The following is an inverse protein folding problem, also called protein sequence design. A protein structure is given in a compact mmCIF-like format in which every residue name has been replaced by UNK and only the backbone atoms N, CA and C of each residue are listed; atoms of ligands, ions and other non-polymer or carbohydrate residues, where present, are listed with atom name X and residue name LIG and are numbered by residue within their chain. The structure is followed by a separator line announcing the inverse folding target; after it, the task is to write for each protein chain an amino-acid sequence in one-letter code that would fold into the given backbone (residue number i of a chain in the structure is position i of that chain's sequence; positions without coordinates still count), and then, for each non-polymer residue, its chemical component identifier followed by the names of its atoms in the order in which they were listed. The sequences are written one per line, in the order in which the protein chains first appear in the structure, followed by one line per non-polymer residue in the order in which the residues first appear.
data_IF_706362704675
#
_entry.id   IF_706362704675
#
_cell.length_a   1.000
_cell.length_b   1.000
_cell.length_c   1.000
_cell.angle_alpha   90.00
_cell.angle_beta   90.00
_cell.angle_gamma   90.00
#
_symmetry.space_group_name_H-M   'P 1'
#
loop_
_entity.id
_entity.type
_entity.pdbx_description
1 polymer ?
#
# COMPACT_ATOMS: atom_id res chain seq x y z
N UNK A 1 16.91 -0.17 1.83
CA UNK A 1 17.58 0.37 2.86
C UNK A 1 17.34 1.01 3.93
N UNK A 2 17.93 2.21 3.22
CA UNK A 2 18.63 3.70 3.88
C UNK A 2 16.68 4.12 4.28
N UNK A 3 15.97 4.51 3.81
CA UNK A 3 14.62 4.94 3.69
C UNK A 3 13.91 4.34 4.70
N UNK A 4 13.94 2.86 4.77
CA UNK A 4 12.76 1.78 5.59
C UNK A 4 13.28 2.38 6.97
N UNK A 5 14.91 2.31 7.22
CA UNK A 5 15.40 2.48 8.24
C UNK A 5 15.04 3.57 9.11
N UNK A 6 14.87 4.40 8.13
CA UNK A 6 14.76 6.06 8.60
C UNK A 6 13.30 6.07 9.06
N UNK A 7 12.52 5.37 7.97
CA UNK A 7 10.43 5.50 8.27
C UNK A 7 10.24 4.75 9.57
N UNK A 8 11.32 3.49 9.94
CA UNK A 8 11.01 2.83 11.00
C UNK A 8 11.30 3.64 12.39
N UNK A 9 12.80 4.59 12.35
CA UNK A 9 12.59 5.61 13.68
C UNK A 9 11.76 6.73 13.78
N UNK A 10 11.14 6.65 12.57
CA UNK A 10 10.28 7.88 12.68
C UNK A 10 8.50 7.52 13.53
N UNK A 11 8.51 5.75 13.16
CA UNK A 11 7.01 5.26 13.39
C UNK A 11 6.86 4.88 15.01
N UNK A 12 8.53 4.92 15.16
CA UNK A 12 8.51 3.80 16.76
C UNK A 12 7.53 5.27 17.81
N UNK A 13 7.67 6.47 17.72
CA UNK A 13 6.31 7.23 18.36
C UNK A 13 4.77 6.57 18.43
N UNK A 14 4.02 5.77 17.62
CA UNK A 14 3.34 5.36 17.58
C UNK A 14 3.44 3.87 18.59
N UNK A 15 4.35 3.36 18.95
CA UNK A 15 3.91 1.65 19.42
C UNK A 15 4.00 2.16 20.61
N UNK A 16 3.39 1.09 20.89
CA UNK A 16 2.74 0.18 22.34
C UNK A 16 3.97 0.27 22.88
N UNK A 17 4.06 -0.09 24.29
CA UNK A 17 5.14 -0.98 25.22
C UNK A 17 5.27 -2.44 24.46
N UNK A 18 6.18 -2.81 24.40
CA UNK A 18 6.75 -4.26 23.91
C UNK A 18 5.79 -4.65 22.08
N UNK A 19 5.65 -3.34 21.54
CA UNK A 19 5.72 -3.36 19.66
C UNK A 19 6.56 -3.19 19.56
N UNK A 20 7.30 -4.00 18.39
CA UNK A 20 8.08 -4.03 17.20
C UNK A 20 7.83 -3.92 15.86
N UNK A 21 8.43 -2.98 15.06
CA UNK A 21 8.01 -2.87 13.90
C UNK A 21 8.91 -3.89 13.28
N UNK A 22 8.51 -5.42 12.30
CA UNK A 22 8.63 -6.02 11.82
C UNK A 22 9.08 -5.57 10.44
N UNK A 23 7.43 -5.02 9.34
CA UNK A 23 7.85 -4.19 8.18
C UNK A 23 7.02 -3.14 7.74
N UNK A 24 7.73 -2.60 7.14
CA UNK A 24 7.34 -1.28 6.23
C UNK A 24 7.53 -1.02 5.03
N UNK A 25 6.52 -0.64 4.24
CA UNK A 25 6.52 -0.13 2.91
C UNK A 25 5.66 0.94 2.97
N UNK A 26 6.44 1.64 1.35
CA UNK A 26 5.38 2.74 1.08
C UNK A 26 4.46 2.29 0.44
N UNK A 27 2.97 2.17 0.37
CA UNK A 27 1.96 2.12 -0.30
C UNK A 27 1.66 3.55 -1.45
N UNK A 28 1.40 2.93 -2.68
CA UNK A 28 1.00 4.27 -3.82
C UNK A 28 -0.24 4.05 -4.27
N UNK A 29 -1.54 4.63 -4.54
CA UNK A 29 -2.42 4.41 -5.22
C UNK A 29 -2.41 3.82 -6.55
N UNK A 30 -2.87 2.98 -6.89
CA UNK A 30 -3.19 2.31 -7.61
C UNK A 30 -4.43 2.75 -8.56
N UNK A 31 -5.67 3.08 -7.30
CA UNK A 31 -6.81 3.65 -7.51
C UNK A 31 -6.57 4.75 -7.27
N UNK A 32 -7.37 5.56 -7.72
CA UNK A 32 -7.81 7.90 -7.19
C UNK A 32 -9.12 7.52 -7.51
N UNK A 33 -10.00 8.83 -6.69
CA UNK A 33 -11.36 8.63 -7.08
C UNK A 33 -11.48 9.55 -8.95
N UNK A 34 -12.54 8.95 -9.35
CA UNK A 34 -12.83 9.95 -10.44
C UNK A 34 -13.54 11.55 -9.94
N UNK A 35 -13.18 11.98 -8.79
CA UNK A 35 -14.44 12.77 -8.11
C UNK A 35 -13.41 13.95 -8.17
N UNK A 36 -12.94 14.96 -9.14
CA UNK A 36 -12.51 16.16 -8.51
C UNK A 36 -12.68 16.99 -7.22
N UNK A 37 -12.60 17.10 -6.14
CA UNK A 37 -12.75 18.23 -5.57
C UNK A 37 -11.25 18.55 -4.94
N UNK A 38 -10.88 19.79 -4.98
CA UNK A 38 -10.23 20.68 -4.27
C UNK A 38 -8.66 20.31 -4.25
N UNK A 39 -7.97 20.01 -4.46
CA UNK A 39 -6.54 20.31 -4.26
C UNK A 39 -4.92 19.74 -5.46
N UNK A 40 -5.31 19.12 -6.00
CA UNK A 40 -4.12 18.69 -7.11
C UNK A 40 -4.45 19.37 -8.69
N UNK A 41 -3.53 19.96 -8.73
CA UNK A 41 -3.26 20.26 -10.31
C UNK A 41 -3.27 19.16 -10.98
N UNK A 42 -3.59 19.77 -12.16
CA UNK A 42 -3.91 19.37 -13.55
C UNK A 42 -2.33 18.46 -14.53
N UNK A 43 -2.69 17.16 -13.50
CA UNK A 43 -1.67 16.31 -14.10
C UNK A 43 -2.37 16.11 -15.97
N UNK A 44 -2.08 17.01 -17.04
CA UNK A 44 -2.58 17.29 -18.37
C UNK A 44 -1.96 15.61 -18.51
N UNK A 45 -2.29 14.84 -19.43
CA UNK A 45 -2.54 13.78 -20.11
C UNK A 45 -3.12 12.35 -19.52
N UNK A 46 -3.31 11.58 -20.39
CA UNK A 46 -3.68 10.15 -20.20
C UNK A 46 -4.91 9.47 -19.69
N UNK A 47 -5.64 10.01 -20.84
CA UNK A 47 -7.13 9.06 -20.31
C UNK A 47 -6.33 7.29 -20.67
N UNK A 48 -5.39 7.07 -21.41
CA UNK A 48 -5.35 5.69 -21.22
C UNK A 48 -4.53 5.36 -20.01
N UNK A 49 -4.02 6.28 -18.86
CA UNK A 49 -3.57 5.97 -17.73
C UNK A 49 -4.70 5.87 -16.88
N UNK A 50 -5.75 5.82 -17.25
CA UNK A 50 -7.14 5.20 -16.29
C UNK A 50 -7.75 4.36 -16.55
N UNK A 51 -7.33 3.30 -18.10
CA UNK A 51 -8.07 1.97 -17.64
C UNK A 51 -7.08 1.15 -17.00
N UNK A 52 -5.85 1.08 -17.20
CA UNK A 52 -5.29 0.33 -16.40
C UNK A 52 -5.13 0.31 -15.16
N UNK A 53 -5.52 1.01 -14.40
CA UNK A 53 -5.85 1.26 -12.87
C UNK A 53 -7.25 0.64 -12.17
N UNK A 54 -8.21 0.49 -13.43
CA UNK A 54 -8.80 -0.21 -13.37
C UNK A 54 -9.42 -1.92 -14.08
N UNK A 55 -8.27 -2.05 -14.35
CA UNK A 55 -8.23 -3.84 -15.02
C UNK A 55 -7.75 -4.79 -13.92
N UNK A 56 -6.81 -4.03 -12.63
CA UNK A 56 -6.69 -4.99 -12.13
C UNK A 56 -7.91 -5.11 -10.15
N UNK A 57 -8.27 -4.06 -10.54
CA UNK A 57 -9.96 -4.12 -9.56
C UNK A 57 -11.02 -4.96 -9.80
N UNK A 58 -11.34 -5.50 -11.12
CA UNK A 58 -11.68 -6.52 -11.34
C UNK A 58 -11.55 -8.30 -11.02
N UNK A 59 -9.75 -7.85 -10.89
CA UNK A 59 -8.88 -9.37 -10.54
C UNK A 59 -9.42 -9.45 -8.90
N UNK A 60 -8.86 -8.59 -8.54
CA UNK A 60 -8.79 -8.27 -7.01
C UNK A 60 -10.31 -8.51 -6.07
N UNK A 61 -11.09 -7.77 -7.29
CA UNK A 61 -12.56 -7.42 -6.51
C UNK A 61 -13.55 -7.44 -7.56
N UNK A 62 -13.90 -8.32 -7.89
CA UNK A 62 -15.16 -8.86 -9.13
C UNK A 62 -16.55 -8.30 -8.53
N UNK A 63 -16.76 -7.33 -9.33
CA UNK A 63 -18.14 -6.81 -8.83
C UNK A 63 -18.54 -5.78 -7.21
N UNK A 64 -17.26 -5.48 -6.91
CA UNK A 64 -17.48 -4.55 -5.99
C UNK A 64 -17.55 -3.02 -5.80
N UNK A 65 -18.77 -2.28 -5.05
CA UNK A 65 -18.93 -1.06 -5.66
C UNK A 65 -18.00 -0.47 -4.60
N UNK A 66 -16.50 -0.29 -5.45
CA UNK A 66 -15.92 0.64 -5.33
C UNK A 66 -16.01 2.02 -4.49
N UNK A 67 -17.00 2.61 -4.79
CA UNK A 67 -17.49 4.38 -4.23
C UNK A 67 -17.16 3.78 -2.53
N UNK A 68 -18.02 2.92 -2.11
CA UNK A 68 -18.75 2.92 -0.92
C UNK A 68 -17.73 2.27 -0.03
N UNK A 69 -16.99 1.31 -0.45
CA UNK A 69 -16.19 0.39 0.19
C UNK A 69 -14.94 0.12 0.25
N UNK A 70 -14.11 2.02 -0.26
CA UNK A 70 -12.73 2.02 -0.73
C UNK A 70 -12.41 2.66 0.41
N UNK A 71 -11.26 2.69 1.34
CA UNK A 71 -10.44 3.19 2.68
C UNK A 71 -9.64 4.54 1.82
N UNK A 72 -10.76 5.72 1.51
CA UNK A 72 -10.31 6.78 0.77
C UNK A 72 -9.41 7.26 1.48
N UNK A 73 -9.71 7.40 2.87
CA UNK A 73 -8.89 8.10 4.61
C UNK A 73 -7.81 7.34 4.35
N UNK A 74 -7.12 6.55 3.94
CA UNK A 74 -6.11 5.48 3.81
C UNK A 74 -4.90 5.31 2.32
N UNK A 75 -4.93 6.29 2.00
CA UNK A 75 -4.92 6.75 0.58
C UNK A 75 -3.03 7.26 0.78
N UNK A 76 -2.24 6.74 -0.11
CA UNK A 76 -0.63 7.18 -0.14
C UNK A 76 -0.34 6.71 1.25
N UNK A 77 -0.50 5.37 2.15
CA UNK A 77 -0.15 5.37 3.51
C UNK A 77 1.65 4.92 3.50
N UNK A 78 2.43 4.98 4.75
CA UNK A 78 3.08 3.93 4.95
C UNK A 78 2.64 3.03 6.11
N UNK A 79 2.39 1.72 5.05
CA UNK A 79 2.39 0.56 5.90
C UNK A 79 3.37 -0.49 6.54
N UNK A 80 2.69 -0.21 7.84
CA UNK A 80 3.98 -1.05 8.70
C UNK A 80 2.47 -1.71 9.57
N UNK A 81 4.43 -3.32 9.33
CA UNK A 81 3.45 -4.16 10.06
C UNK A 81 3.95 -4.44 11.87
N UNK A 82 3.59 -4.74 12.45
CA UNK A 82 4.05 -4.82 14.00
C UNK A 82 3.74 -6.35 14.37
N UNK A 83 4.55 -6.35 15.52
CA UNK A 83 3.91 -7.77 15.99
C UNK A 83 3.07 -8.34 16.52
N UNK A 84 2.35 -6.97 16.35
CA UNK A 84 0.82 -6.99 17.31
C UNK A 84 -0.51 -6.46 16.15
N UNK A 85 -0.20 -5.58 15.00
CA UNK A 85 -1.39 -5.14 14.00
C UNK A 85 -0.55 -4.03 13.53
N UNK A 86 -1.01 -3.65 12.11
CA UNK A 86 -1.21 -3.22 11.07
C UNK A 86 -1.24 -1.83 11.31
N UNK A 87 -0.59 -1.24 10.83
CA UNK A 87 -0.53 0.54 10.93
C UNK A 87 -0.03 1.29 9.96
N UNK A 88 -1.15 2.55 9.88
CA UNK A 88 -1.01 2.89 8.82
C UNK A 88 -1.02 4.40 8.85
N UNK A 89 0.05 4.97 8.40
CA UNK A 89 1.01 6.21 8.40
C UNK A 89 0.82 7.19 7.32
N UNK A 90 0.37 8.53 7.52
CA UNK A 90 0.39 9.59 6.40
C UNK A 90 1.55 10.77 6.46
N UNK A 91 2.38 9.96 5.66
CA UNK A 91 3.36 11.11 5.36
C UNK A 91 2.98 12.73 5.00
N UNK A 92 3.59 13.45 6.37
CA UNK A 92 3.14 14.95 6.49
C UNK A 92 3.42 15.68 5.06
N UNK A 93 4.28 15.34 4.56
CA UNK A 93 4.22 15.57 2.62
C UNK A 93 4.93 14.99 2.16
N UNK A 94 5.23 15.17 0.38
CA UNK A 94 5.60 14.34 -0.42
C UNK A 94 7.21 14.01 -0.28
N UNK A 95 7.72 15.27 0.96
CA UNK A 95 9.22 14.98 1.37
C UNK A 95 9.38 13.50 2.35
N UNK A 96 10.22 12.97 1.45
CA UNK A 96 10.65 11.30 2.54
C UNK A 96 11.31 11.80 4.05
N UNK A 97 12.02 13.11 4.03
CA UNK A 97 12.52 13.95 5.03
C UNK A 97 11.33 14.64 6.05
N UNK A 98 10.07 14.79 5.81
CA UNK A 98 9.15 15.21 6.78
C UNK A 98 9.56 14.13 8.32
N UNK A 99 9.75 15.06 9.47
CA UNK A 99 9.76 14.55 10.85
C UNK A 99 8.55 13.71 11.40
N UNK A 100 7.48 13.89 10.86
CA UNK A 100 6.33 13.64 11.47
C UNK A 100 5.81 13.04 10.32
N UNK A 101 5.21 11.27 10.83
CA UNK A 101 4.11 11.15 9.97
C UNK A 101 2.86 10.68 10.80
N UNK A 102 1.88 10.82 10.65
CA UNK A 102 0.75 10.44 11.26
C UNK A 102 0.02 9.48 10.93
N UNK A 103 -0.29 8.66 12.24
CA UNK A 103 -1.47 7.59 12.28
C UNK A 103 -2.29 7.78 11.99
N UNK A 104 -2.93 7.51 11.05
CA UNK A 104 -4.38 7.18 10.58
C UNK A 104 -5.20 6.59 11.09
N UNK A 105 -4.57 5.00 11.01
CA UNK A 105 -5.42 3.95 11.85
C UNK A 105 -4.83 3.06 11.84
N UNK A 106 -5.17 1.88 13.05
CA UNK A 106 -4.27 0.41 13.85
C UNK A 106 -5.05 -0.04 13.83
N UNK A 107 -4.89 -1.56 13.13
CA UNK A 107 -5.84 -2.58 12.95
C UNK A 107 -5.03 -4.13 13.30
N UNK A 108 -5.96 -4.65 14.18
CA UNK A 108 -4.93 -5.58 14.34
C UNK A 108 -4.86 -6.48 13.45
N UNK A 109 -4.09 -7.60 13.48
CA UNK A 109 -3.50 -8.61 12.71
C UNK A 109 -4.57 -9.44 11.81
N UNK A 110 -5.33 -9.86 13.17
CA UNK A 110 -6.61 -10.89 12.49
C UNK A 110 -7.55 -10.16 11.81
N UNK A 111 -7.29 -8.77 11.93
CA UNK A 111 -8.53 -8.39 11.11
C UNK A 111 -8.39 -7.51 9.21
N UNK A 112 -7.35 -8.00 9.64
CA UNK A 112 -6.43 -7.34 7.56
C UNK A 112 -6.37 -9.02 7.20
N UNK A 113 -6.85 -8.96 6.15
CA UNK A 113 -6.50 -9.85 5.04
C UNK A 113 -5.97 -9.03 3.89
N UNK A 114 -4.88 -10.09 2.83
CA UNK A 114 -4.43 -9.25 1.53
C UNK A 114 -4.66 -10.22 0.65
N UNK A 115 -4.72 -10.06 -0.53
CA UNK A 115 -4.44 -10.38 -1.82
C UNK A 115 -3.21 -9.44 -2.99
N UNK A 116 -2.28 -9.86 -3.19
CA UNK A 116 -1.04 -9.32 -4.14
C UNK A 116 -0.90 -10.32 -5.33
N UNK A 117 -0.55 -8.91 -5.77
CA UNK A 117 -0.11 -9.61 -7.57
C UNK A 117 1.17 -8.93 -7.71
N UNK A 118 2.45 -9.76 -8.27
CA UNK A 118 3.54 -9.14 -8.71
C UNK A 118 3.23 -8.27 -10.52
N UNK A 119 3.53 -7.33 -11.17
CA UNK A 119 3.89 -7.10 -12.24
C UNK A 119 4.60 -5.95 -12.10
N UNK A 120 4.89 -5.97 -13.91
CA UNK A 120 5.80 -4.76 -14.66
C UNK A 120 5.41 -3.68 -15.12
N UNK A 121 5.28 -2.24 -15.05
CA UNK A 121 5.07 -1.05 -15.57
C UNK A 121 5.85 -0.64 -15.69
N UNK A 122 6.23 0.89 -16.97
CA UNK A 122 7.03 1.34 -17.14
C UNK A 122 8.78 0.69 -16.60
N UNK A 123 9.28 -0.12 -16.68
CA UNK A 123 10.06 -0.58 -16.51
C UNK A 123 10.54 -0.84 -14.76
N UNK A 124 9.25 -0.62 -14.10
CA UNK A 124 9.49 -0.81 -12.57
C UNK A 124 8.74 -2.23 -11.99
N UNK A 125 8.86 -2.98 -11.35
CA UNK A 125 8.21 -4.11 -10.70
C UNK A 125 7.66 -3.85 -9.49
N UNK A 126 5.83 -4.23 -9.47
CA UNK A 126 5.31 -3.34 -8.69
C UNK A 126 4.79 -4.76 -7.46
N UNK A 127 4.38 -4.61 -6.72
CA UNK A 127 3.51 -5.46 -5.69
C UNK A 127 1.96 -4.58 -5.89
N UNK A 128 1.20 -4.81 -6.14
CA UNK A 128 -0.17 -4.43 -5.92
C UNK A 128 -0.92 -5.28 -5.09
N UNK A 129 -1.23 -4.59 -3.71
CA UNK A 129 -1.78 -5.01 -2.64
C UNK A 129 -3.19 -4.72 -2.52
N UNK A 130 -4.15 -5.64 -2.46
CA UNK A 130 -5.35 -5.43 -1.87
C UNK A 130 -5.70 -5.51 -0.73
N UNK A 131 -5.51 -4.82 0.37
CA UNK A 131 -5.88 -4.70 1.60
C UNK A 131 -7.35 -5.15 2.28
N UNK A 132 -8.30 -6.00 2.56
CA UNK A 132 -9.19 -6.21 3.17
C UNK A 132 -9.63 -5.82 4.85
N UNK A 133 -10.33 -5.56 4.51
CA UNK A 133 -10.63 -5.18 6.53
C UNK A 133 -12.19 -6.06 7.16
N UNK A 134 -12.01 -6.51 8.42
CA UNK A 134 -13.16 -6.99 8.98
C UNK A 134 -13.99 -6.15 8.93
N UNK A 135 -14.60 -5.21 8.54
CA UNK A 135 -15.58 -4.00 8.45
C UNK A 135 -16.10 -4.11 6.80
N UNK A 136 -15.66 -4.71 6.25
CA UNK A 136 -16.14 -4.84 4.32
C UNK A 136 -15.62 -4.20 3.57
N UNK A 137 -14.91 -3.06 4.44
CA UNK A 137 -13.88 -1.91 3.64
C UNK A 137 -12.57 -2.49 2.90
N UNK A 138 -11.81 -1.73 1.62
CA UNK A 138 -11.02 -2.25 1.18
C UNK A 138 -9.58 -1.52 0.56
N UNK A 139 -8.12 -1.57 0.52
CA UNK A 139 -7.69 -0.50 0.20
C UNK A 139 -7.07 -1.34 -1.04
N UNK A 140 -6.90 -0.35 -2.09
CA UNK A 140 -6.22 -1.28 -3.10
C UNK A 140 -5.01 -0.29 -3.55
N UNK A 141 -3.58 -0.71 -3.37
CA UNK A 141 -2.63 0.33 -3.45
C UNK A 141 -1.14 -0.87 -4.43
N UNK A 142 -0.34 -0.09 -4.69
CA UNK A 142 1.22 -0.59 -4.87
C UNK A 142 2.16 -0.12 -4.33
N UNK A 143 3.15 -1.55 -3.80
CA UNK A 143 4.67 -1.22 -3.44
C UNK A 143 5.58 -0.92 -4.34
N UNK A 144 6.57 -0.18 -4.47
CA UNK A 144 7.31 -0.86 -5.79
C UNK A 144 8.74 -1.75 -5.13
N UNK A 145 8.68 -2.68 -5.66
CA UNK A 145 9.80 -3.63 -5.92
C UNK A 145 11.59 -2.95 -6.13
N UNK A 146 11.42 -2.67 -7.26
CA UNK A 146 12.33 -1.92 -7.71
C UNK A 146 12.53 -2.05 -9.67
N UNK A 147 13.65 -1.36 -10.16
CA UNK A 147 13.65 -1.74 -11.58
C UNK A 147 13.50 -2.82 -11.99
N UNK A 148 12.60 -3.01 -12.88
CA UNK A 148 11.86 -4.50 -13.82
C UNK A 148 13.25 -4.60 -13.82
N UNK A 149 14.42 -3.94 -14.84
CA UNK A 149 15.65 -4.18 -15.39
C UNK A 149 16.96 -4.07 -14.46
N UNK A 150 17.21 -4.95 -13.65
CA UNK A 150 18.61 -5.03 -12.88
C UNK A 150 18.66 -5.46 -11.79
N UNK A 151 19.71 -5.32 -11.35
CA UNK A 151 20.21 -6.65 -10.15
C UNK A 151 20.15 -5.94 -8.96
N UNK A 152 19.25 -5.02 -8.57
CA UNK A 152 18.88 -4.23 -7.24
C UNK A 152 18.12 -5.41 -6.65
N UNK A 153 17.54 -6.13 -5.83
CA UNK A 153 16.93 -6.85 -4.94
C UNK A 153 15.49 -6.26 -5.10
N UNK A 154 14.63 -7.27 -4.81
CA UNK A 154 13.03 -6.49 -4.45
C UNK A 154 13.20 -5.62 -3.43
N UNK A 155 12.01 -4.61 -3.20
CA UNK A 155 12.00 -4.74 -1.66
C UNK A 155 11.96 -5.47 0.14
N UNK A 156 13.03 -6.09 0.33
CA UNK A 156 13.13 -7.08 1.00
C UNK A 156 11.55 -6.87 2.15
N UNK A 157 11.62 -5.67 2.61
CA UNK A 157 9.95 -5.74 3.44
C UNK A 157 8.85 -5.71 2.54
N UNK A 158 8.46 -5.90 1.29
CA UNK A 158 7.65 -6.30 0.55
C UNK A 158 7.27 -7.47 0.93
N UNK A 159 8.46 -8.57 0.61
CA UNK A 159 8.46 -10.05 1.11
C UNK A 159 7.86 -10.14 2.40
N UNK A 160 8.80 -9.31 3.55
CA UNK A 160 8.23 -9.71 4.69
C UNK A 160 7.42 -8.93 4.92
N UNK A 161 6.41 -8.69 4.41
CA UNK A 161 4.97 -8.38 4.62
C UNK A 161 3.92 -9.41 4.43
N UNK A 162 4.33 -10.16 3.74
CA UNK A 162 3.72 -11.64 2.99
C UNK A 162 4.11 -12.12 3.57
N UNK A 163 5.15 -12.49 4.34
CA UNK A 163 5.69 -13.55 5.23
C UNK A 163 5.34 -13.42 6.34
N UNK A 164 4.85 -12.24 7.01
CA UNK A 164 4.55 -12.09 8.77
C UNK A 164 2.61 -11.90 8.38
N UNK A 165 2.11 -11.68 6.94
CA UNK A 165 0.67 -11.77 6.92
C UNK A 165 0.58 -13.15 7.08
N UNK A 166 1.36 -14.39 6.31
CA UNK A 166 1.26 -15.46 5.89
C UNK A 166 -0.08 -16.07 5.54
N UNK A 167 -0.88 -17.01 5.97
CA UNK A 167 -2.53 -17.63 5.11
C UNK A 167 -3.13 -16.18 4.74
N UNK A 168 -2.76 -15.15 5.18
CA UNK A 168 -3.88 -14.02 5.32
C UNK A 168 -3.50 -13.09 4.08
N UNK A 169 -1.60 -13.79 3.33
CA UNK A 169 -2.22 -13.02 2.04
C UNK A 169 -1.75 -14.10 0.73
N UNK A 170 -2.94 -13.76 0.27
CA UNK A 170 -2.77 -14.95 -0.98
C UNK A 170 -2.50 -14.12 -2.11
N UNK A 171 -1.46 -14.74 -3.46
CA UNK A 171 -1.29 -14.57 -4.42
C UNK A 171 -2.17 -14.35 -5.71
N UNK A 172 -2.38 -13.79 -6.32
CA UNK A 172 -3.66 -13.87 -7.07
C UNK A 172 -3.13 -13.81 -8.52
N UNK A 173 -3.35 -14.31 -9.84
CA UNK A 173 -3.11 -14.04 -11.06
C UNK A 173 -3.69 -13.09 -11.85
N UNK A 174 -2.92 -12.06 -12.41
CA UNK A 174 -3.03 -10.91 -12.81
C UNK A 174 -2.65 -10.45 -14.52
N UNK A 175 -3.97 -10.77 -14.99
CA UNK A 175 -3.92 -11.09 -16.72
C UNK A 175 -2.82 -9.69 -17.14
N UNK A 176 -1.94 -10.48 -18.00
CA UNK A 176 -0.75 -9.24 -19.05
C UNK A 176 -1.66 -8.63 -19.80
#
# INVERSE_FOLDING_TARGET
MKTNNRMRKKLTGSLQPNEQIEATVALTSSVGPETGVAGMRRAHSNAKRRTHRYRYLDTFLPGADLKTRLRYDLADPWFTLTNQRAMFHKPKSWSPRSPQAELLDAVPMEEISMQWADHTEYGLRLRLMALFFADDRFLLQYTVLGPALGKKKSSDEADAVLGLLGDQAVEVEVPD
#
